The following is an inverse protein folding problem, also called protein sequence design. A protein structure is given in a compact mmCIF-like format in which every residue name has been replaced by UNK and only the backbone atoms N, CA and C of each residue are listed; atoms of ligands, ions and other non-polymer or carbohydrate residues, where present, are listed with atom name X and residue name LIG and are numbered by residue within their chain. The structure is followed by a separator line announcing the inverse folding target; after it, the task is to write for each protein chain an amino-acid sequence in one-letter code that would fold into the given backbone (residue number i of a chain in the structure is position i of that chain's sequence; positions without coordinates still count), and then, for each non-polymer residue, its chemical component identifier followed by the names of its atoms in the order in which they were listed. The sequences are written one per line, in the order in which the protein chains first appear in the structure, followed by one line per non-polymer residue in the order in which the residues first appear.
data_IF_806029183532
#
_entry.id   IF_806029183532
#
_cell.length_a   1.000
_cell.length_b   1.000
_cell.length_c   1.000
_cell.angle_alpha   90.00
_cell.angle_beta   90.00
_cell.angle_gamma   90.00
#
_symmetry.space_group_name_H-M   'P 1'
#
loop_
_entity.id
_entity.type
_entity.pdbx_description
1 polymer ?
#
# COMPACT_ATOMS: atom_id res chain seq x y z
N UNK A 1 -5.29 -2.00 13.90
CA UNK A 1 -5.81 -2.21 13.11
C UNK A 1 -6.92 -1.43 12.89
N UNK A 2 -7.32 -0.46 12.04
CA UNK A 2 -8.76 0.37 12.31
C UNK A 2 -10.03 -0.54 11.54
N UNK A 3 -10.92 -0.59 11.85
CA UNK A 3 -12.41 -0.55 11.81
C UNK A 3 -12.61 -1.36 10.29
N UNK A 4 -12.30 0.00 9.62
CA UNK A 4 -12.10 0.43 8.33
C UNK A 4 -11.73 -1.06 7.50
N UNK A 5 -9.97 -1.11 7.72
CA UNK A 5 -9.75 -2.38 7.02
C UNK A 5 -9.75 -3.71 7.62
N UNK A 6 -10.32 -3.81 8.55
CA UNK A 6 -11.20 -4.67 9.16
C UNK A 6 -12.36 -5.31 8.39
N UNK A 7 -13.22 -4.41 7.79
CA UNK A 7 -14.24 -4.43 7.28
C UNK A 7 -13.88 -4.59 5.53
N UNK A 8 -12.73 -4.02 5.20
CA UNK A 8 -12.31 -4.41 3.46
C UNK A 8 -11.22 -5.52 3.30
N UNK A 9 -10.79 -6.29 4.33
CA UNK A 9 -9.92 -7.48 4.10
C UNK A 9 -10.89 -8.89 3.68
N UNK A 10 -12.64 -8.84 4.52
CA UNK A 10 -13.28 -9.68 4.23
C UNK A 10 -13.45 -9.34 2.56
N UNK A 11 -13.93 -8.47 1.86
CA UNK A 11 -13.88 -8.33 0.53
C UNK A 11 -12.65 -8.84 -0.44
N UNK A 12 -12.08 -7.93 -0.31
CA UNK A 12 -10.63 -8.59 -0.84
C UNK A 12 -10.54 -9.75 -1.33
N UNK A 13 -11.03 -10.74 0.22
CA UNK A 13 -11.25 -12.25 0.02
C UNK A 13 -11.96 -12.78 -1.21
N UNK A 14 -12.79 -12.37 -1.55
CA UNK A 14 -14.21 -12.63 -2.25
C UNK A 14 -13.97 -12.14 -3.74
N UNK A 15 -12.68 -11.20 -3.94
CA UNK A 15 -12.21 -10.80 -5.03
C UNK A 15 -11.15 -11.82 -5.18
N UNK A 16 -10.61 -12.85 -4.43
CA UNK A 16 -9.93 -13.95 -4.76
C UNK A 16 -8.10 -13.68 -4.42
N UNK A 17 -8.01 -12.15 -3.40
CA UNK A 17 -6.63 -11.30 -3.70
C UNK A 17 -6.53 -11.82 -2.17
N UNK A 18 -4.99 -11.96 -1.92
CA UNK A 18 -4.70 -12.60 -0.65
C UNK A 18 -4.49 -11.28 0.29
N UNK A 19 -4.96 -11.14 1.25
CA UNK A 19 -4.42 -10.08 1.79
C UNK A 19 -3.22 -10.10 2.57
N UNK A 20 -2.33 -10.80 2.66
CA UNK A 20 -1.16 -10.61 3.29
C UNK A 20 -0.03 -10.22 2.37
N UNK A 21 -0.74 -10.09 1.52
CA UNK A 21 0.44 -9.70 0.21
C UNK A 21 0.75 -8.46 -0.23
N UNK A 22 -0.26 -7.54 0.91
CA UNK A 22 -0.34 -6.21 0.40
C UNK A 22 -0.27 -5.51 2.13
N UNK A 23 -0.08 -3.94 1.69
CA UNK A 23 0.36 -3.00 2.81
C UNK A 23 -0.83 -2.08 2.58
N UNK A 24 -2.06 -2.34 4.20
CA UNK A 24 -3.19 -1.88 4.08
C UNK A 24 -2.98 -0.34 4.80
N UNK A 25 -3.60 0.48 4.47
CA UNK A 25 -3.75 2.18 4.25
C UNK A 25 -5.44 2.19 4.94
N UNK A 26 -5.10 2.79 5.91
CA UNK A 26 -6.57 4.23 6.69
C UNK A 26 -5.84 5.02 5.60
N UNK A 27 -6.53 5.87 4.85
CA UNK A 27 -6.24 6.98 4.12
C UNK A 27 -7.37 7.87 4.58
N UNK A 28 -8.11 7.83 5.04
CA UNK A 28 -9.47 8.71 5.62
C UNK A 28 -9.38 9.46 5.88
N UNK A 29 -8.29 10.13 6.94
CA UNK A 29 -7.50 11.17 7.18
C UNK A 29 -6.71 11.70 6.65
N UNK A 30 -5.66 11.18 5.64
CA UNK A 30 -4.62 11.85 4.77
C UNK A 30 -5.67 12.54 3.43
N UNK A 31 -7.22 11.46 3.01
CA UNK A 31 -7.85 12.43 2.48
C UNK A 31 -8.00 13.75 2.44
N UNK A 32 -8.49 13.76 3.89
CA UNK A 32 -9.38 14.96 3.98
C UNK A 32 -8.73 15.92 4.23
N UNK A 33 -7.34 15.81 4.89
CA UNK A 33 -6.27 16.95 4.73
C UNK A 33 -5.25 17.38 4.14
N UNK A 34 -5.52 16.31 2.25
CA UNK A 34 -4.60 17.13 1.49
C UNK A 34 -5.44 17.07 0.37
N UNK A 35 -6.33 17.84 0.55
CA UNK A 35 -7.90 17.91 -0.80
C UNK A 35 -7.03 18.59 -1.66
N UNK A 36 -7.12 18.42 -3.11
CA UNK A 36 -6.55 19.29 -4.01
C UNK A 36 -5.40 19.12 -4.33
N UNK A 37 -4.45 18.03 -3.64
CA UNK A 37 -2.57 17.62 -4.42
C UNK A 37 -2.90 17.08 -5.66
N UNK A 38 -2.09 17.91 -6.19
CA UNK A 38 -1.75 17.85 -7.57
C UNK A 38 -1.53 16.44 -8.26
N UNK A 39 -1.98 15.89 -8.75
CA UNK A 39 -1.39 14.45 -9.89
C UNK A 39 -0.50 14.43 -10.34
N UNK A 40 -0.05 15.55 -11.35
CA UNK A 40 1.21 15.67 -11.99
C UNK A 40 2.47 15.77 -11.37
N UNK A 41 2.06 16.93 -9.94
CA UNK A 41 3.07 16.31 -8.29
C UNK A 41 3.51 15.46 -7.90
N UNK A 42 2.15 14.47 -7.85
CA UNK A 42 2.28 13.84 -6.64
C UNK A 42 2.47 12.05 -7.42
N UNK A 43 2.14 11.98 -8.64
CA UNK A 43 1.64 10.65 -9.02
C UNK A 43 3.32 9.88 -9.29
N UNK A 44 3.98 11.00 -9.74
CA UNK A 44 5.65 9.99 -10.14
C UNK A 44 6.48 10.46 -8.57
N UNK A 45 5.59 10.37 -7.50
CA UNK A 45 6.49 10.41 -6.12
C UNK A 45 6.57 8.66 -6.21
N UNK A 46 7.35 8.53 -5.50
CA UNK A 46 7.89 6.96 -5.77
C UNK A 46 7.02 5.80 -4.61
N UNK A 47 6.53 5.07 -4.64
CA UNK A 47 5.73 4.45 -3.39
C UNK A 47 6.29 3.83 -2.58
N UNK A 48 5.51 3.76 -0.96
CA UNK A 48 6.41 3.29 -0.31
C UNK A 48 6.62 1.92 0.01
N UNK A 49 5.95 0.94 -0.58
CA UNK A 49 5.58 0.36 -0.91
C UNK A 49 5.40 -0.77 -2.18
N UNK A 50 5.86 -1.94 -2.79
CA UNK A 50 5.31 -2.73 -4.08
C UNK A 50 4.30 -3.06 -4.20
N UNK A 51 3.07 -3.64 -3.32
CA UNK A 51 1.56 -4.46 -3.24
C UNK A 51 0.86 -3.01 -1.78
N UNK A 52 0.06 -2.30 -2.67
CA UNK A 52 -0.88 -1.50 -1.75
C UNK A 52 -2.01 -1.42 -1.41
N UNK A 53 -3.08 -1.72 -0.37
CA UNK A 53 -4.17 -1.51 -0.32
C UNK A 53 -4.81 0.07 0.11
N UNK A 54 -5.56 0.68 -0.40
CA UNK A 54 -5.42 2.33 0.09
C UNK A 54 -7.12 2.27 0.68
N UNK A 55 -7.25 2.04 2.05
CA UNK A 55 -9.23 1.85 2.09
C UNK A 55 -9.42 3.54 2.10
N UNK A 56 -10.96 4.22 2.52
CA UNK A 56 -11.15 5.24 2.71
C UNK A 56 -12.92 5.22 2.74
N UNK A 57 -13.22 6.25 3.83
CA UNK A 57 -14.43 6.66 3.74
C UNK A 57 -14.83 7.88 3.51
N UNK A 58 -15.62 8.18 2.41
CA UNK A 58 -16.11 9.34 1.62
C UNK A 58 -17.56 9.44 2.11
N UNK A 59 -18.08 10.86 1.69
CA UNK A 59 -19.34 10.89 2.32
C UNK A 59 -20.40 10.40 1.26
N UNK A 60 -19.95 9.52 -0.05
CA UNK A 60 -19.98 9.12 -1.28
C UNK A 60 -20.24 7.46 -0.96
N UNK A 61 -19.79 7.09 0.46
CA UNK A 61 -19.30 5.42 0.10
C UNK A 61 -17.55 5.46 0.67
N UNK A 62 -17.76 4.26 1.66
CA UNK A 62 -16.38 3.09 1.31
C UNK A 62 -15.81 3.07 0.34
N UNK A 63 -14.70 3.33 -0.19
CA UNK A 63 -14.25 2.50 -1.24
C UNK A 63 -12.71 2.26 -0.89
N UNK A 64 -11.92 1.44 -1.65
CA UNK A 64 -10.73 0.72 -1.94
C UNK A 64 -9.78 0.67 -2.96
N UNK A 65 -8.56 1.14 -3.37
CA UNK A 65 -7.72 0.90 -4.23
C UNK A 65 -6.44 0.00 -4.45
N UNK A 66 -6.38 -1.02 -5.12
CA UNK A 66 -5.24 -1.99 -5.18
C UNK A 66 -4.23 -0.87 -6.01
N UNK A 67 -3.18 -0.48 -5.40
CA UNK A 67 -2.32 -0.24 -6.30
C UNK A 67 -0.76 -0.94 -5.92
N UNK A 68 -0.65 -0.80 -7.37
CA UNK A 68 0.74 -2.06 -7.64
C UNK A 68 2.04 -1.52 -8.27
N UNK A 69 2.96 -0.98 -7.87
CA UNK A 69 3.78 -0.15 -8.30
C UNK A 69 4.54 -1.33 -8.78
N UNK A 70 5.37 -1.13 -10.21
CA UNK A 70 6.87 -2.10 -11.06
C UNK A 70 7.44 -0.74 -11.72
N UNK A 71 8.85 -0.95 -11.83
CA UNK A 71 9.68 0.16 -12.48
C UNK A 71 9.14 0.74 -13.52
N UNK A 72 8.47 0.15 -14.30
CA UNK A 72 7.82 0.42 -15.47
C UNK A 72 6.63 1.54 -14.91
N UNK A 73 5.52 1.16 -14.39
CA UNK A 73 4.66 1.96 -14.54
C UNK A 73 3.61 1.41 -12.69
N UNK A 74 2.47 2.11 -12.67
CA UNK A 74 2.10 1.96 -11.16
C UNK A 74 0.23 1.54 -11.96
N UNK A 75 -0.25 0.71 -11.81
CA UNK A 75 -1.68 -0.18 -11.89
C UNK A 75 -2.43 0.20 -10.74
N UNK A 76 -3.51 0.70 -10.82
CA UNK A 76 -4.44 1.44 -9.65
C UNK A 76 -5.89 0.42 -10.43
N UNK A 77 -6.47 -0.44 -9.31
CA UNK A 77 -7.82 -0.69 -9.57
C UNK A 77 -8.40 -0.61 -8.15
N UNK A 78 -9.74 -0.22 -8.42
CA UNK A 78 -10.74 0.03 -7.55
C UNK A 78 -11.94 -0.33 -7.59
N UNK A 79 -12.35 -0.31 -6.41
CA UNK A 79 -14.09 -0.65 -5.62
C UNK A 79 -14.71 0.41 -4.83
N UNK A 80 -15.84 0.49 -5.56
CA UNK A 80 -16.69 1.17 -4.41
C UNK A 80 -17.74 0.35 -3.29
N UNK A 81 -17.75 0.28 -2.35
CA UNK A 81 -18.42 -0.38 -1.50
C UNK A 81 -19.64 0.34 -0.78
N UNK A 82 -20.73 -0.63 -1.08
CA UNK A 82 -22.13 -0.28 -0.75
C UNK A 82 -22.67 -1.32 0.08
N UNK A 83 -23.75 -0.55 1.42
CA UNK A 83 -24.42 -1.34 2.25
C UNK A 83 -25.03 -2.79 1.58
N UNK A 84 -25.36 -2.65 0.22
CA UNK A 84 -25.99 -3.94 -0.69
C UNK A 84 -24.86 -4.92 -1.27
N UNK A 85 -23.27 -4.44 -1.68
CA UNK A 85 -22.70 -4.70 -2.68
C UNK A 85 -21.24 -4.10 -2.33
N UNK A 86 -20.85 -3.86 -4.03
CA UNK A 86 -19.74 -3.39 -4.97
C UNK A 86 -19.97 -3.22 -6.05
N UNK A 87 -19.38 -2.19 -6.48
CA UNK A 87 -19.38 -1.46 -7.67
C UNK A 87 -17.59 -1.60 -7.99
N UNK A 88 -17.36 -2.06 -9.00
CA UNK A 88 -15.67 -2.19 -9.53
C UNK A 88 -15.29 -0.79 -10.76
N UNK A 89 -14.94 -0.23 -10.10
CA UNK A 89 -14.40 1.35 -11.25
C UNK A 89 -13.68 0.54 -12.21
N UNK A 90 -12.59 -0.45 -12.10
CA UNK A 90 -12.15 -0.53 -13.12
C UNK A 90 -10.42 -0.59 -12.69
N UNK A 91 -9.59 -0.35 -14.42
CA UNK A 91 -7.96 -0.28 -13.89
C UNK A 91 -7.69 0.65 -14.51
N UNK A 92 -6.68 1.81 -14.29
CA UNK A 92 -5.58 2.03 -15.21
C UNK A 92 -4.23 1.95 -14.28
N UNK A 93 -3.33 2.29 -15.36
CA UNK A 93 -2.39 2.67 -15.31
C UNK A 93 -1.87 4.10 -15.21
N UNK A 94 -0.48 4.47 -14.61
CA UNK A 94 0.05 5.69 -14.88
C UNK A 94 1.78 5.69 -14.56
N UNK A 95 2.55 6.09 -15.62
CA UNK A 95 3.85 5.93 -16.31
C UNK A 95 4.17 7.35 -16.17
N UNK A 96 5.91 7.37 -15.68
CA UNK A 96 6.32 8.65 -16.28
C UNK A 96 6.78 8.70 -18.27
N UNK A 97 6.60 9.86 -18.76
CA UNK A 97 6.62 10.25 -19.54
C UNK A 97 7.10 11.59 -19.83
N UNK A 98 8.43 11.77 -20.41
CA UNK A 98 8.79 12.98 -20.33
C UNK A 98 8.92 14.07 -19.39
N UNK A 99 9.23 13.45 -17.58
CA UNK A 99 9.23 13.94 -16.77
C UNK A 99 7.45 14.25 -16.36
N UNK A 100 6.69 13.53 -16.91
CA UNK A 100 5.31 14.01 -16.87
C UNK A 100 4.35 12.57 -16.27
N UNK A 101 3.50 12.28 -15.40
CA UNK A 101 2.59 11.36 -15.19
C UNK A 101 1.79 11.08 -16.53
N UNK A 102 1.77 10.00 -17.81
CA UNK A 102 0.93 9.79 -18.46
C UNK A 102 -0.15 8.54 -17.83
N UNK A 103 -1.58 8.53 -17.89
CA UNK A 103 -2.23 7.70 -17.41
C UNK A 103 -3.01 6.79 -18.69
N UNK A 104 -3.16 5.72 -18.89
CA UNK A 104 -3.65 4.86 -20.03
C UNK A 104 -4.46 3.83 -19.56
N UNK A 105 -5.64 2.98 -20.04
CA UNK A 105 -6.00 2.19 -19.68
C UNK A 105 -5.42 0.72 -19.59
N UNK A 106 -5.58 -0.30 -18.53
CA UNK A 106 -5.06 -1.88 -18.75
C UNK A 106 -5.97 -2.68 -19.69
N UNK A 107 -7.03 -2.80 -19.09
CA UNK A 107 -7.85 -4.09 -20.14
C UNK A 107 -8.99 -3.33 -20.99
N UNK A 108 -9.88 -2.52 -20.31
CA UNK A 108 -11.18 -2.02 -20.95
C UNK A 108 -10.95 -0.34 -20.04
N UNK A 109 -11.69 0.21 -21.23
CA UNK A 109 -11.94 1.95 -20.68
C UNK A 109 -12.34 1.89 -19.76
N UNK A 110 -11.92 2.96 -18.75
CA UNK A 110 -12.54 3.12 -17.57
C UNK A 110 -13.36 4.82 -17.42
N UNK A 111 -14.15 4.23 -16.79
CA UNK A 111 -15.36 5.58 -16.78
C UNK A 111 -14.19 7.13 -16.48
N UNK A 112 -14.48 8.27 -17.23
CA UNK A 112 -13.26 9.53 -16.46
C UNK A 112 -13.63 9.87 -15.39
N UNK A 113 -14.64 9.51 -14.46
CA UNK A 113 -14.99 10.22 -13.35
C UNK A 113 -14.64 9.62 -12.53
N UNK A 114 -14.56 8.18 -12.40
CA UNK A 114 -14.14 7.45 -11.62
C UNK A 114 -12.43 7.26 -11.99
N UNK A 115 -11.82 7.48 -12.76
CA UNK A 115 -10.30 7.72 -13.21
C UNK A 115 -9.92 8.67 -12.26
N UNK A 116 -10.67 9.90 -13.17
CA UNK A 116 -9.90 11.25 -12.24
C UNK A 116 -10.15 11.55 -10.67
N UNK A 117 -11.09 10.43 -10.55
CA UNK A 117 -11.67 10.27 -8.71
C UNK A 117 -10.19 9.63 -7.91
N UNK A 118 -10.10 8.58 -8.32
CA UNK A 118 -8.78 7.68 -7.67
C UNK A 118 -7.69 8.12 -8.23
N UNK A 119 -7.28 8.59 -9.53
CA UNK A 119 -5.86 9.75 -9.78
C UNK A 119 -5.57 10.38 -8.39
N UNK A 120 -7.32 11.44 -7.92
CA UNK A 120 -6.84 12.17 -6.79
C UNK A 120 -6.50 11.38 -5.29
N UNK A 121 -7.16 10.32 -5.18
CA UNK A 121 -7.11 9.88 -3.94
C UNK A 121 -5.55 8.94 -4.25
N UNK A 122 -5.20 8.59 -4.99
CA UNK A 122 -3.50 8.17 -5.22
C UNK A 122 -2.51 9.51 -4.79
N UNK A 123 -2.84 10.59 -5.43
CA UNK A 123 -2.03 11.76 -5.33
C UNK A 123 -2.04 12.57 -3.96
N UNK A 124 -3.29 12.38 -3.54
CA UNK A 124 -3.69 12.55 -1.61
C UNK A 124 -2.86 11.49 -1.09
N UNK A 125 -2.69 10.61 -1.05
CA UNK A 125 -1.95 9.76 -0.08
C UNK A 125 -0.11 9.97 -0.68
N UNK A 126 -0.34 10.25 -1.92
CA UNK A 126 1.32 10.35 -1.93
C UNK A 126 1.84 11.83 -1.47
N UNK A 127 1.01 12.54 -1.30
CA UNK A 127 1.29 13.76 -0.70
C UNK A 127 1.03 14.07 0.89
N UNK A 128 0.16 12.61 1.46
CA UNK A 128 0.38 12.27 2.94
C UNK A 128 1.48 11.79 3.54
N UNK A 129 2.65 11.27 2.41
CA UNK A 129 3.42 10.19 2.99
C UNK A 129 4.81 11.15 3.89
N UNK A 130 4.81 12.43 4.01
CA UNK A 130 5.62 13.25 4.78
C UNK A 130 4.93 13.49 5.75
N UNK A 131 3.54 12.97 6.39
CA UNK A 131 3.10 13.13 7.63
C UNK A 131 3.19 11.79 8.24
N UNK A 132 2.93 11.40 9.56
CA UNK A 132 2.55 10.37 10.57
C UNK A 132 1.33 9.83 9.54
N UNK A 133 1.70 8.70 8.81
CA UNK A 133 1.03 7.74 8.98
C UNK A 133 1.04 6.37 8.98
N UNK A 134 -0.52 4.96 9.90
CA UNK A 134 -0.12 3.81 9.81
C UNK A 134 -0.75 2.98 8.57
N UNK A 135 0.68 2.04 8.40
CA UNK A 135 0.40 0.92 7.56
C UNK A 135 0.28 -0.41 8.14
N UNK A 136 -0.88 -1.45 7.59
CA UNK A 136 -0.92 -2.11 8.43
C UNK A 136 -1.05 -3.67 7.60
N UNK A 137 -0.66 -4.80 8.55
CA UNK A 137 0.27 -5.56 7.73
C UNK A 137 -0.64 -6.94 8.25
N UNK A 138 -1.23 -7.76 7.39
CA UNK A 138 -2.00 -9.11 8.22
C UNK A 138 -1.10 -10.07 8.24
N UNK A 139 -0.88 -11.14 8.98
CA UNK A 139 -0.14 -12.29 8.91
C UNK A 139 -1.53 -13.83 9.26
N UNK A 140 -1.72 -13.84 8.24
CA UNK A 140 -2.01 -15.83 8.64
C UNK A 140 -1.07 -16.65 9.62
N UNK A 141 -0.94 -16.90 10.55
CA UNK A 141 -0.18 -18.25 11.64
C UNK A 141 -1.03 -19.41 11.16
N UNK A 142 0.03 -20.19 11.17
CA UNK A 142 -0.16 -22.02 11.07
C UNK A 142 -0.65 -22.23 12.24
N UNK A 143 -1.55 -22.32 12.58
CA UNK A 143 -2.30 -22.69 13.74
C UNK A 143 -3.74 -23.82 13.40
N UNK A 144 -4.28 -24.73 14.48
CA UNK A 144 -4.83 -25.76 14.18
C UNK A 144 -6.15 -24.87 13.82
N UNK A 145 -6.50 -23.79 14.38
CA UNK A 145 -7.61 -23.18 14.14
C UNK A 145 -7.32 -22.64 12.64
N UNK A 146 -6.37 -22.05 12.50
CA UNK A 146 -6.39 -21.37 11.05
C UNK A 146 -5.98 -22.72 9.49
N UNK A 147 -5.54 -23.90 10.27
CA UNK A 147 -5.01 -25.17 9.08
C UNK A 147 -7.22 -25.51 8.93
N UNK A 148 -7.84 -25.71 9.99
CA UNK A 148 -9.05 -26.25 10.13
C UNK A 148 -10.02 -25.18 9.26
N UNK A 149 -9.78 -23.76 9.41
CA UNK A 149 -10.60 -22.71 9.11
C UNK A 149 -10.37 -23.16 7.07
N UNK A 150 -8.36 -22.83 6.52
CA UNK A 150 -8.46 -22.70 5.44
C UNK A 150 -9.13 -24.76 4.74
N UNK A 151 -9.14 -25.29 5.65
CA UNK A 151 -9.24 -26.56 5.23
C UNK A 151 -11.02 -26.49 4.67
N UNK A 152 -11.90 -25.94 5.65
CA UNK A 152 -13.27 -25.74 5.17
C UNK A 152 -13.51 -24.30 3.92
N UNK A 153 -12.23 -23.84 3.47
CA UNK A 153 -12.66 -22.93 2.36
C UNK A 153 -12.69 -21.20 3.04
N UNK A 154 -12.83 -21.29 4.21
CA UNK A 154 -12.81 -20.22 5.26
C UNK A 154 -11.76 -19.69 5.32
N UNK A 155 -12.14 -18.25 6.01
CA UNK A 155 -10.20 -17.21 5.98
C UNK A 155 -9.61 -17.36 7.24
N UNK A 156 -8.88 -17.29 7.12
CA UNK A 156 -7.91 -17.66 8.85
C UNK A 156 -8.12 -16.36 9.39
N UNK A 157 -7.96 -16.54 10.55
CA UNK A 157 -7.62 -15.42 11.84
C UNK A 157 -6.40 -14.49 11.35
N UNK A 158 -6.04 -13.54 11.04
CA UNK A 158 -5.24 -12.39 10.82
C UNK A 158 -4.37 -11.98 12.35
N UNK A 159 -3.22 -11.78 12.46
CA UNK A 159 -2.88 -11.16 13.40
C UNK A 159 -2.53 -9.98 12.69
N UNK A 160 -2.58 -8.44 13.19
CA UNK A 160 -1.91 -7.73 13.02
C UNK A 160 -0.81 -6.59 13.19
N UNK A 161 0.21 -6.56 12.42
CA UNK A 161 1.19 -6.13 12.70
C UNK A 161 1.30 -4.33 11.95
N UNK A 162 0.79 -3.39 12.58
CA UNK A 162 1.19 -1.81 12.67
C UNK A 162 2.14 -1.38 12.60
N UNK A 163 2.62 -0.98 11.34
CA UNK A 163 4.02 -0.24 10.80
C UNK A 163 3.90 1.38 10.63
N UNK A 164 4.44 1.82 11.67
CA UNK A 164 3.97 3.88 11.62
C UNK A 164 4.80 4.25 10.62
N UNK A 165 4.30 4.83 9.83
CA UNK A 165 5.40 6.11 9.14
C UNK A 165 5.34 6.95 9.74
N UNK A 166 6.75 7.39 10.53
CA UNK A 166 7.00 8.55 10.87
C UNK A 166 7.45 9.66 9.84
N UNK A 167 7.75 10.56 9.82
CA UNK A 167 8.29 12.16 9.38
C UNK A 167 9.34 11.55 9.49
N UNK A 168 10.35 12.02 8.07
CA UNK A 168 11.74 12.22 8.57
C UNK A 168 12.32 12.72 10.04
N UNK A 169 13.21 12.29 10.95
CA UNK A 169 13.21 12.56 12.04
C UNK A 169 14.41 13.98 11.90
N UNK A 170 14.33 14.69 12.63
CA UNK A 170 15.94 15.25 12.61
C UNK A 170 17.07 15.26 12.84
N UNK A 171 17.82 15.53 12.34
CA UNK A 171 19.55 14.61 12.61
C UNK A 171 19.49 14.60 13.82
N UNK A 172 19.84 14.20 14.61
CA UNK A 172 20.19 13.88 16.12
C UNK A 172 21.71 13.39 16.00
N UNK A 173 23.13 14.12 17.35
CA UNK A 173 24.25 13.34 17.26
C UNK A 173 24.52 12.00 17.38
N UNK A 174 25.82 11.43 16.98
CA UNK A 174 25.91 10.29 16.61
C UNK A 174 26.20 9.33 18.02
N UNK A 175 25.06 9.31 18.74
CA UNK A 175 25.58 8.87 20.59
C UNK A 175 26.20 7.45 20.71
N UNK A 176 27.14 6.93 19.37
CA UNK A 176 27.65 5.94 20.39
C UNK A 176 27.25 4.38 20.12
N UNK A 177 27.31 3.56 19.50
CA UNK A 177 26.77 1.86 19.57
C UNK A 177 27.00 1.21 18.27
N UNK A 178 27.52 0.17 18.98
CA UNK A 178 27.95 -0.73 17.94
C UNK A 178 26.02 -1.76 17.56
N UNK A 179 25.53 -1.08 16.65
CA UNK A 179 24.28 -1.17 16.20
C UNK A 179 24.54 -2.87 16.21
N UNK A 180 24.31 -3.85 17.24
CA UNK A 180 23.95 -5.21 16.65
C UNK A 180 23.13 -5.01 15.72
N UNK A 181 23.24 -5.81 14.77
CA UNK A 181 22.15 -5.55 13.21
C UNK A 181 21.14 -6.10 13.87
N UNK A 182 19.43 -5.94 13.82
CA UNK A 182 18.71 -6.73 13.93
C UNK A 182 18.20 -7.90 12.91
N UNK A 183 17.36 -8.83 13.12
CA UNK A 183 16.78 -9.72 11.91
C UNK A 183 16.40 -8.94 10.82
N UNK A 184 16.88 -9.84 9.60
CA UNK A 184 16.50 -9.35 8.68
C UNK A 184 14.64 -8.91 8.37
N UNK A 185 14.34 -7.68 7.62
CA UNK A 185 13.16 -6.75 7.75
C UNK A 185 13.19 -6.24 6.41
N UNK A 186 11.94 -5.86 6.05
CA UNK A 186 11.53 -5.14 5.06
C UNK A 186 11.46 -3.73 5.36
N UNK A 187 12.21 -2.79 4.91
CA UNK A 187 12.30 -1.08 5.05
C UNK A 187 11.45 -0.50 4.15
N UNK A 188 11.04 0.07 4.45
CA UNK A 188 9.77 0.79 3.10
C UNK A 188 11.03 2.27 2.38
N UNK A 189 10.08 2.95 1.41
CA UNK A 189 11.01 3.25 0.53
C UNK A 189 10.76 4.91 1.41
N UNK A 190 11.63 5.95 1.69
CA UNK A 190 11.69 7.43 1.95
C UNK A 190 12.45 8.01 1.47
N UNK A 191 11.47 9.86 1.51
CA UNK A 191 12.65 10.81 1.06
C UNK A 191 13.90 11.04 1.65
N UNK A 192 15.11 11.17 1.27
CA UNK A 192 16.48 11.41 2.02
C UNK A 192 16.83 12.63 1.31
N UNK A 193 16.88 13.66 2.45
CA UNK A 193 17.86 14.57 2.32
C UNK A 193 19.26 13.97 2.10
N UNK A 194 20.12 14.87 1.64
CA UNK A 194 21.63 14.50 1.58
C UNK A 194 22.11 15.71 2.23
N UNK A 195 23.68 15.66 2.30
CA UNK A 195 24.48 16.68 3.01
C UNK A 195 23.97 17.94 1.54
N UNK A 196 24.71 17.62 0.47
CA UNK A 196 23.95 18.91 -0.16
C UNK A 196 23.16 19.31 -0.35
N UNK A 197 22.20 18.95 0.51
CA UNK A 197 20.96 19.28 0.11
C UNK A 197 19.74 19.02 -0.51
N UNK A 198 20.56 18.19 -1.76
CA UNK A 198 19.52 17.52 -2.80
C UNK A 198 18.51 16.64 -1.50
N UNK A 199 17.25 16.02 -2.49
CA UNK A 199 16.13 15.29 -1.69
C UNK A 199 16.70 13.80 -2.78
N UNK A 200 16.89 12.50 -2.53
CA UNK A 200 16.16 11.58 -3.28
C UNK A 200 15.57 10.17 -2.43
N UNK A 201 15.16 9.87 -3.07
CA UNK A 201 14.15 8.80 -2.54
C UNK A 201 15.29 7.72 -2.18
N UNK A 202 15.26 6.48 -1.23
CA UNK A 202 15.50 5.51 -1.67
C UNK A 202 14.17 4.69 -1.14
N UNK A 203 14.37 3.47 -2.31
CA UNK A 203 13.44 2.47 -2.52
C UNK A 203 13.24 1.56 -1.28
N UNK A 204 12.23 0.71 -0.97
CA UNK A 204 12.11 -0.52 -0.17
C UNK A 204 13.19 -1.07 -0.56
N UNK A 205 13.91 -1.77 0.74
CA UNK A 205 14.84 -2.88 0.83
C UNK A 205 14.63 -3.93 2.16
N UNK A 206 15.27 -4.73 1.86
CA UNK A 206 15.45 -5.41 3.21
C UNK A 206 16.92 -4.71 4.16
N UNK A 207 16.52 -4.70 5.19
CA UNK A 207 17.42 -4.32 6.15
C UNK A 207 17.67 -5.54 7.34
N UNK A 208 18.98 -5.42 7.67
CA UNK A 208 19.40 -6.77 9.23
C UNK A 208 20.05 -7.70 8.68
N UNK A 209 20.33 -8.57 9.67
CA UNK A 209 21.33 -9.81 9.49
C UNK A 209 20.65 -11.02 9.37
N UNK A 210 19.92 -11.90 7.95
CA UNK A 210 19.51 -13.12 7.62
C UNK A 210 20.16 -14.31 8.69
N UNK A 211 21.70 -14.22 8.91
CA UNK A 211 21.75 -15.48 9.63
C UNK A 211 21.21 -15.43 10.94
N UNK A 212 20.06 -14.03 11.38
CA UNK A 212 19.52 -13.93 12.92
C UNK A 212 18.54 -14.66 12.76
N UNK A 213 17.89 -15.17 11.75
CA UNK A 213 16.40 -15.29 11.09
C UNK A 213 16.00 -13.86 10.08
N UNK A 214 15.15 -14.29 9.19
CA UNK A 214 13.93 -13.54 8.33
C UNK A 214 13.16 -13.35 8.82
N UNK A 215 12.30 -12.08 8.77
CA UNK A 215 10.95 -12.28 8.61
C UNK A 215 10.47 -12.06 7.20
N UNK A 216 10.19 -13.08 6.83
CA UNK A 216 9.76 -13.68 6.07
C UNK A 216 8.52 -13.37 5.35
N UNK A 217 7.96 -12.55 4.24
CA UNK A 217 6.54 -12.64 3.86
C UNK A 217 6.86 -13.32 2.24
N UNK A 218 6.09 -15.14 2.19
CA UNK A 218 6.32 -15.56 1.23
C UNK A 218 5.42 -15.46 -0.19
N UNK A 219 5.57 -15.06 -0.96
CA UNK A 219 5.08 -14.69 -2.31
C UNK A 219 5.10 -16.30 -3.12
N UNK A 220 3.83 -16.57 -3.38
CA UNK A 220 3.12 -17.66 -4.34
C UNK A 220 2.18 -16.54 -5.19
N UNK A 221 3.12 -16.07 -6.62
CA UNK A 221 1.61 -16.37 -7.65
C UNK A 221 0.96 -17.27 -8.25
N UNK A 222 0.08 -17.63 -7.78
CA UNK A 222 -0.27 -18.76 -8.77
C UNK A 222 -0.48 -18.53 -10.12
N UNK A 223 -0.38 -19.23 -11.17
CA UNK A 223 -0.31 -19.40 -12.05
C UNK A 223 -1.57 -19.87 -12.08
N UNK A 224 -2.54 -19.20 -12.52
CA UNK A 224 -3.59 -19.99 -12.96
C UNK A 224 -4.03 -19.83 -14.83
N UNK A 225 -3.26 -20.48 -15.30
CA UNK A 225 -3.84 -21.11 -16.51
C UNK A 225 -4.78 -21.99 -16.72
N UNK A 226 -6.00 -21.98 -17.17
CA UNK A 226 -7.01 -23.00 -17.58
C UNK A 226 -7.25 -22.12 -18.64
#
# INVERSE_FOLDING_TARGET
MTPLIKEMVKMVSVANLDPTQMQWFDVTGAIKTHIGAEPKRYLLHPAPYKNMMLCGRTAQGDFMLSVLTEPAATIVTGWILKPTGYKVLGSFLFAEHNGEPKVGPVDKPIDPQDQRMMIGLVAMFYASLDTKLEAYVPTAKDTFTNRRKIKEGKLPIYDWHTVVIEPPKPKQEHQGGTHASPRRHQVRGHWRTYKSGKRGWVNECWKGDASKGTVYKDYLIGDNND
#
